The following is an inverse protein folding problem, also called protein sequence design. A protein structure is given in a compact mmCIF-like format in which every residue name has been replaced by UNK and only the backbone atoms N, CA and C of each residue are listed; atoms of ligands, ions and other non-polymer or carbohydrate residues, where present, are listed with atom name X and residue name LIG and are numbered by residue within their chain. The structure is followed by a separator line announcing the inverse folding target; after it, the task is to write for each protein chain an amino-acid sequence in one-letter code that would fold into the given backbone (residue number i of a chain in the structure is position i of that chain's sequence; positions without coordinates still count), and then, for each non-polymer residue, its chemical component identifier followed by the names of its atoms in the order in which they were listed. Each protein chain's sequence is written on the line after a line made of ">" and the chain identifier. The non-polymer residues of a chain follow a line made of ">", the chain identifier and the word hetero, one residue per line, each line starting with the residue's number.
data_IF_853319195554
#
_entry.id   IF_853319195554
#
_cell.length_a   1.000
_cell.length_b   1.000
_cell.length_c   1.000
_cell.angle_alpha   90.00
_cell.angle_beta   90.00
_cell.angle_gamma   90.00
#
_symmetry.space_group_name_H-M   'P 1'
#
loop_
_entity.id
_entity.type
_entity.pdbx_description
1 polymer ?
#
# COMPACT_ATOMS: atom_id res chain seq x y z
N UNK A 1 7.55 13.68 -5.27
CA UNK A 1 7.72 12.20 -6.26
C UNK A 1 6.35 11.14 -5.62
N UNK A 2 6.15 10.78 -6.67
CA UNK A 2 4.76 9.92 -6.94
C UNK A 2 5.12 8.72 -7.23
N UNK A 3 5.20 7.65 -6.63
CA UNK A 3 5.23 6.24 -6.70
C UNK A 3 4.30 5.13 -6.69
N UNK A 4 3.90 4.47 -7.89
CA UNK A 4 2.90 3.28 -7.76
C UNK A 4 3.86 2.39 -8.08
N UNK A 5 3.27 0.94 -7.39
CA UNK A 5 3.82 -0.21 -6.99
C UNK A 5 5.03 -0.35 -7.14
N UNK A 6 5.82 0.81 -6.26
CA UNK A 6 7.28 0.89 -6.01
C UNK A 6 7.69 -0.39 -4.87
N UNK A 7 8.78 -0.96 -5.70
CA UNK A 7 9.53 -1.80 -4.55
C UNK A 7 10.26 -0.94 -3.62
N UNK A 8 10.80 -1.68 -2.68
CA UNK A 8 11.75 -1.75 -1.79
C UNK A 8 13.20 -0.93 -2.47
N UNK A 9 14.10 0.31 -2.24
CA UNK A 9 15.03 0.05 -3.20
C UNK A 9 16.37 0.63 -1.91
N UNK A 10 16.63 1.10 -0.72
CA UNK A 10 17.62 1.01 0.58
C UNK A 10 17.01 0.47 1.63
N UNK A 11 18.26 0.50 2.65
CA UNK A 11 18.20 0.03 3.64
C UNK A 11 17.49 1.21 4.29
N UNK A 12 17.29 1.06 5.70
CA UNK A 12 17.07 2.18 6.65
C UNK A 12 17.20 3.25 6.69
N UNK A 13 18.79 3.61 6.83
CA UNK A 13 19.56 4.60 6.18
C UNK A 13 19.18 5.50 5.25
N UNK A 14 19.17 4.99 4.22
CA UNK A 14 18.43 5.08 3.10
C UNK A 14 17.32 5.96 2.95
N UNK A 15 16.40 5.27 3.82
CA UNK A 15 14.94 5.60 3.80
C UNK A 15 14.67 6.83 4.90
N UNK A 16 15.45 6.89 5.82
CA UNK A 16 15.60 7.64 6.65
C UNK A 16 16.39 9.31 5.69
N UNK A 17 17.33 9.66 5.25
CA UNK A 17 17.67 10.21 4.38
C UNK A 17 16.86 11.24 3.48
N UNK A 18 16.33 9.91 2.72
CA UNK A 18 15.35 9.99 1.67
C UNK A 18 13.96 10.80 2.10
N UNK A 19 13.55 10.38 3.07
CA UNK A 19 12.50 10.89 3.95
C UNK A 19 12.82 12.24 4.58
N UNK A 20 13.95 12.82 4.90
CA UNK A 20 14.47 13.83 5.48
C UNK A 20 14.55 14.88 4.04
N UNK A 21 14.80 14.78 2.73
CA UNK A 21 15.45 15.81 1.30
C UNK A 21 13.87 15.56 0.92
N UNK A 22 13.03 14.80 0.63
CA UNK A 22 12.32 14.43 -0.18
C UNK A 22 10.84 14.80 0.91
N UNK A 23 10.31 15.79 0.74
CA UNK A 23 9.16 15.82 1.93
C UNK A 23 7.95 15.75 1.35
N UNK A 24 7.81 16.12 -0.30
CA UNK A 24 6.16 15.66 -1.02
C UNK A 24 6.21 14.39 -1.36
N UNK A 25 6.80 13.24 -0.69
CA UNK A 25 6.44 12.43 -1.40
C UNK A 25 5.48 11.21 -0.78
N UNK A 26 4.76 10.38 -2.06
CA UNK A 26 3.75 9.35 -1.95
C UNK A 26 4.03 8.74 -2.54
N UNK A 27 3.58 7.56 -1.84
CA UNK A 27 4.27 6.08 -2.63
C UNK A 27 2.20 5.47 -2.28
N UNK A 28 1.75 5.35 -3.55
CA UNK A 28 0.52 4.47 -3.70
C UNK A 28 0.58 3.01 -3.92
N UNK A 29 0.38 2.26 -3.43
CA UNK A 29 -0.02 0.66 -3.11
C UNK A 29 -1.38 0.30 -3.43
N UNK A 30 -0.94 -0.68 -4.41
CA UNK A 30 -2.27 -1.68 -4.28
C UNK A 30 -2.10 -2.86 -3.77
N UNK A 31 -3.08 -3.06 -2.86
CA UNK A 31 -3.06 -4.51 -1.77
C UNK A 31 -2.71 -6.13 -2.50
N UNK A 32 -2.81 -6.10 -4.28
CA UNK A 32 -3.25 -7.22 -4.84
C UNK A 32 -1.39 -6.57 -5.30
N UNK A 33 -0.33 -5.83 -5.81
CA UNK A 33 0.68 -5.63 -6.14
C UNK A 33 1.38 -6.59 -4.80
N UNK A 34 2.70 -7.80 -5.37
CA UNK A 34 3.24 -7.96 -4.99
C UNK A 34 4.47 -6.84 -5.19
N UNK A 35 4.85 -6.49 -6.18
CA UNK A 35 6.22 -5.45 -5.76
C UNK A 35 6.16 -4.20 -5.15
N UNK A 36 5.49 -4.50 -4.67
CA UNK A 36 5.74 -3.20 -3.22
C UNK A 36 6.31 -3.92 -2.05
N UNK A 37 5.78 -5.28 -1.94
CA UNK A 37 6.19 -6.51 -0.74
C UNK A 37 7.58 -6.58 -1.27
N UNK A 38 8.37 -6.46 -1.79
CA UNK A 38 9.63 -6.77 -2.47
C UNK A 38 10.76 -5.61 -2.16
N UNK A 39 12.13 -6.44 -2.52
CA UNK A 39 13.16 -7.20 -1.68
C UNK A 39 12.26 -7.83 -0.34
N UNK A 40 12.40 -8.81 0.23
CA UNK A 40 11.52 -9.03 1.57
C UNK A 40 13.18 -9.54 2.21
N UNK A 41 13.07 -9.26 3.39
CA UNK A 41 14.77 -9.36 3.83
C UNK A 41 15.77 -8.60 3.29
N UNK A 42 17.05 -8.94 4.02
CA UNK A 42 18.42 -7.76 3.89
C UNK A 42 18.34 -6.55 3.95
N UNK A 43 17.63 -6.21 4.91
CA UNK A 43 17.36 -4.98 5.92
C UNK A 43 16.92 -3.58 5.05
N UNK A 44 16.25 -4.27 3.44
CA UNK A 44 15.45 -3.28 3.01
C UNK A 44 14.30 -2.64 3.39
N UNK A 45 14.07 -1.30 3.33
CA UNK A 45 13.23 -0.48 3.98
C UNK A 45 12.30 0.42 3.23
N UNK A 46 11.32 1.09 3.20
CA UNK A 46 10.01 1.29 2.45
C UNK A 46 10.77 2.78 2.75
N UNK A 47 10.22 3.69 1.63
CA UNK A 47 10.45 5.17 1.67
C UNK A 47 8.81 5.76 1.82
N UNK A 48 8.70 7.17 2.47
CA UNK A 48 7.18 7.32 2.20
C UNK A 48 6.29 6.20 2.87
N UNK A 49 5.36 7.11 3.43
CA UNK A 49 4.25 6.38 4.36
C UNK A 49 3.09 5.89 3.10
N UNK A 50 3.15 4.57 2.86
CA UNK A 50 2.10 4.05 1.64
C UNK A 50 0.59 4.70 1.94
N UNK A 51 0.16 5.24 1.15
CA UNK A 51 -1.39 4.96 0.46
C UNK A 51 -1.89 4.41 -0.31
N UNK A 52 -2.76 3.45 0.15
CA UNK A 52 -3.17 1.92 -0.02
C UNK A 52 -4.81 2.53 -0.69
N UNK A 53 -4.62 1.91 -2.03
CA UNK A 53 -6.01 2.20 -2.53
C UNK A 53 -6.82 0.95 -2.63
N UNK A 54 -8.23 1.21 -1.94
CA UNK A 54 -9.26 0.96 -1.72
C UNK A 54 -10.29 0.73 -2.67
N UNK A 55 -11.03 -0.27 -3.46
CA UNK A 55 -12.15 -0.52 -4.17
C UNK A 55 -12.95 -0.46 -3.74
N UNK A 56 -13.86 0.99 -3.41
CA UNK A 56 -15.12 1.22 -2.60
C UNK A 56 -15.29 2.25 -2.29
N UNK A 57 -16.47 2.37 -1.88
CA UNK A 57 -16.64 4.21 -1.51
C UNK A 57 -15.87 4.65 -0.41
N UNK A 58 -15.41 5.80 -0.82
CA UNK A 58 -14.47 6.58 0.62
C UNK A 58 -15.04 7.16 1.35
N UNK A 59 -15.71 6.50 2.35
CA UNK A 59 -16.39 6.41 3.51
C UNK A 59 -15.60 5.64 5.17
N UNK A 60 -14.85 4.44 4.42
CA UNK A 60 -13.82 3.95 5.81
C UNK A 60 -12.49 3.90 5.42
N UNK A 61 -11.75 5.17 4.91
CA UNK A 61 -10.21 5.62 5.40
C UNK A 61 -10.12 5.44 7.01
N UNK A 62 -11.20 4.97 8.14
CA UNK A 62 -10.79 4.72 9.51
C UNK A 62 -11.19 3.21 9.79
N UNK A 63 -11.66 2.37 9.05
CA UNK A 63 -12.39 1.42 8.95
C UNK A 63 -11.61 0.35 8.17
N UNK A 64 -10.07 0.13 8.60
CA UNK A 64 -9.35 -0.88 8.08
C UNK A 64 -10.01 -2.41 8.26
N UNK A 65 -10.57 -2.45 8.35
CA UNK A 65 -11.16 -4.01 8.75
C UNK A 65 -12.18 -4.84 7.84
N UNK A 66 -12.88 -3.76 6.96
CA UNK A 66 -13.53 -4.85 6.06
C UNK A 66 -12.75 -4.98 4.38
N UNK A 67 -11.45 -5.11 4.41
CA UNK A 67 -10.70 -5.64 3.44
C UNK A 67 -9.93 -6.37 4.00
N UNK A 68 -10.08 -7.40 5.30
CA UNK A 68 -9.70 -8.43 5.76
C UNK A 68 -10.04 -10.13 5.33
N UNK A 69 -11.88 -9.50 4.39
CA UNK A 69 -12.05 -10.26 3.51
C UNK A 69 -11.67 -11.52 2.19
N UNK A 70 -10.88 -10.96 1.69
CA UNK A 70 -9.61 -11.88 1.32
C UNK A 70 -8.54 -12.87 1.84
N UNK A 71 -8.45 -12.43 2.48
CA UNK A 71 -7.27 -13.57 3.46
C UNK A 71 -5.73 -12.88 3.16
N UNK A 72 -5.55 -11.50 2.59
CA UNK A 72 -4.66 -11.28 2.49
C UNK A 72 -4.18 -10.31 3.54
N UNK A 73 -3.18 -10.97 4.33
CA UNK A 73 -2.68 -9.88 5.61
C UNK A 73 -2.10 -9.21 4.91
N UNK A 74 -1.85 -7.88 4.97
CA UNK A 74 -1.19 -7.02 4.54
C UNK A 74 0.18 -7.24 4.96
N UNK A 75 1.34 -6.44 4.22
CA UNK A 75 2.99 -7.10 4.93
C UNK A 75 3.34 -6.25 6.13
N UNK A 76 2.64 -7.34 7.20
CA UNK A 76 3.15 -6.88 8.31
C UNK A 76 4.49 -6.78 8.59
N UNK A 77 4.85 -7.94 8.16
CA UNK A 77 6.66 -8.88 7.96
C UNK A 77 7.46 -7.41 7.45
N UNK A 78 6.92 -7.46 6.28
CA UNK A 78 8.28 -6.78 5.37
C UNK A 78 8.68 -5.06 5.80
N UNK A 79 8.22 -4.43 6.95
CA UNK A 79 8.93 -3.64 7.75
C UNK A 79 9.52 -3.92 8.96
N UNK A 80 9.46 -5.19 9.24
CA UNK A 80 10.16 -5.91 10.16
C UNK A 80 12.14 -5.64 9.75
N UNK A 81 13.04 -4.90 10.40
CA UNK A 81 14.20 -4.80 10.25
C UNK A 81 14.68 -6.49 10.38
N UNK A 82 15.76 -7.31 10.11
CA UNK A 82 16.41 -8.39 9.73
C UNK A 82 16.81 -8.55 11.35
N UNK A 83 17.08 -7.42 12.18
CA UNK A 83 17.26 -7.79 13.63
C UNK A 83 16.36 -8.70 14.17
N UNK A 84 14.94 -7.41 13.88
CA UNK A 84 13.65 -8.15 14.66
C UNK A 84 13.29 -9.90 13.93
N UNK A 85 13.41 -10.14 12.92
CA UNK A 85 13.72 -11.28 12.66
C UNK A 85 14.42 -12.20 12.87
N UNK A 86 15.55 -11.55 13.36
CA UNK A 86 16.73 -12.62 13.92
C UNK A 86 16.67 -13.15 15.44
N UNK A 87 15.80 -11.73 15.99
CA UNK A 87 15.36 -11.74 17.22
C UNK A 87 13.96 -13.51 17.48
N UNK A 88 12.95 -12.91 16.84
CA UNK A 88 12.28 -13.71 16.66
C UNK A 88 12.23 -15.15 16.42
N UNK A 89 13.21 -15.41 15.61
CA UNK A 89 13.99 -16.78 15.17
C UNK A 89 14.91 -17.46 16.26
N UNK A 90 15.80 -16.66 17.10
CA UNK A 90 16.68 -16.91 18.03
C UNK A 90 15.30 -17.37 19.25
N UNK A 91 14.14 -16.87 19.46
CA UNK A 91 13.02 -16.94 21.22
C UNK A 91 12.21 -17.97 19.96
N UNK A 92 12.44 -18.86 19.04
CA UNK A 92 11.92 -20.04 18.45
C UNK A 92 10.30 -19.64 18.47
N UNK A 93 9.97 -18.23 17.81
CA UNK A 93 8.60 -18.45 17.21
C UNK A 93 8.24 -18.83 15.59
N UNK A 94 7.82 -20.17 16.07
CA UNK A 94 7.61 -20.76 14.78
C UNK A 94 6.38 -20.51 13.79
N UNK A 95 5.10 -19.16 14.34
CA UNK A 95 4.30 -19.04 13.77
C UNK A 95 4.88 -17.61 12.68
N UNK A 96 5.87 -17.16 12.87
CA UNK A 96 6.14 -16.12 12.47
C UNK A 96 6.68 -16.54 10.91
N UNK A 97 7.67 -17.68 11.19
CA UNK A 97 8.70 -18.45 10.30
C UNK A 97 7.77 -19.18 9.45
N UNK A 98 7.04 -19.54 9.63
CA UNK A 98 5.44 -20.27 9.16
C UNK A 98 5.02 -19.12 8.18
N UNK A 99 4.59 -17.54 8.62
CA UNK A 99 3.82 -17.19 7.69
C UNK A 99 4.96 -16.25 6.93
N UNK A 100 6.34 -16.56 7.13
CA UNK A 100 7.59 -15.79 5.98
C UNK A 100 7.59 -16.86 4.87
N UNK A 101 7.87 -17.98 5.51
CA UNK A 101 7.71 -19.30 4.58
C UNK A 101 6.25 -19.31 3.78
N UNK A 102 5.53 -18.69 3.85
CA UNK A 102 3.99 -19.26 3.31
C UNK A 102 3.87 -17.83 2.65
N UNK A 103 4.34 -16.74 2.64
CA UNK A 103 4.64 -15.49 2.19
C UNK A 103 5.42 -15.85 0.43
N UNK A 104 6.76 -16.20 0.87
CA UNK A 104 7.51 -16.96 0.09
C UNK A 104 6.89 -17.58 -0.96
N UNK A 105 6.28 -18.82 -0.64
CA UNK A 105 5.74 -19.94 -1.57
C UNK A 105 4.56 -19.21 -2.36
N UNK A 106 3.93 -18.35 -1.93
CA UNK A 106 2.73 -17.65 -2.12
C UNK A 106 3.36 -16.21 -3.77
N UNK A 107 4.44 -15.87 -3.32
CA UNK A 107 5.65 -14.72 -3.93
C UNK A 107 5.71 -15.79 -5.37
N UNK A 108 6.09 -16.84 -5.14
CA UNK A 108 6.73 -17.58 -6.33
C UNK A 108 5.54 -18.04 -7.04
N UNK A 109 4.68 -18.67 -5.98
CA UNK A 109 3.66 -19.30 -7.03
C UNK A 109 3.13 -18.10 -7.84
N UNK A 110 3.10 -16.89 -7.95
CA UNK A 110 2.30 -15.57 -8.37
C UNK A 110 2.97 -15.38 -9.42
N UNK A 111 4.52 -15.06 -9.26
CA UNK A 111 5.79 -15.32 -10.82
C UNK A 111 5.07 -16.22 -11.59
N UNK A 112 5.35 -17.06 -10.89
CA UNK A 112 4.96 -18.52 -12.01
C UNK A 112 4.05 -18.90 -12.62
N UNK A 113 2.48 -18.26 -12.44
CA UNK A 113 1.36 -18.00 -12.80
C UNK A 113 1.00 -16.68 -13.75
N UNK A 114 2.18 -15.86 -13.59
CA UNK A 114 2.02 -14.38 -13.98
C UNK A 114 1.12 -13.50 -13.25
N UNK A 115 0.51 -14.34 -12.26
CA UNK A 115 -0.66 -13.32 -11.66
C UNK A 115 -0.21 -12.17 -11.14
N UNK A 116 1.45 -12.05 -10.62
CA UNK A 116 2.14 -11.24 -10.24
C UNK A 116 2.50 -9.63 -11.06
N UNK A 117 2.55 -10.02 -12.08
CA UNK A 117 3.09 -8.91 -13.17
C UNK A 117 1.09 -8.20 -13.65
N UNK A 118 0.47 -9.41 -13.84
CA UNK A 118 -0.84 -8.90 -13.92
C UNK A 118 -1.51 -8.05 -13.12
N UNK A 119 -1.17 -8.12 -11.46
CA UNK A 119 -1.36 -7.26 -10.60
C UNK A 119 -0.53 -5.90 -10.43
N UNK A 120 0.59 -5.97 -11.01
CA UNK A 120 1.09 -5.02 -10.59
C UNK A 120 1.04 -4.04 -12.30
N UNK A 121 0.64 -4.65 -13.25
CA UNK A 121 0.40 -4.17 -14.43
C UNK A 121 -1.21 -3.75 -14.80
N UNK A 122 -2.08 -4.04 -13.98
CA UNK A 122 -3.69 -3.97 -13.69
C UNK A 122 -3.97 -2.52 -13.68
N UNK A 123 -4.81 -2.32 -14.73
CA UNK A 123 -5.44 -0.76 -14.23
C UNK A 123 -6.28 -0.37 -13.42
N UNK A 124 -5.98 -1.26 -12.03
CA UNK A 124 -6.17 -0.82 -10.86
C UNK A 124 -6.17 0.24 -10.48
N UNK A 125 -4.58 1.28 -10.40
CA UNK A 125 -4.00 2.06 -10.04
C UNK A 125 -5.22 3.10 -10.96
N UNK A 126 -5.14 3.56 -11.94
CA UNK A 126 -5.85 4.31 -13.24
C UNK A 126 -7.10 4.35 -13.05
N UNK A 127 -7.97 3.05 -12.25
CA UNK A 127 -9.63 2.97 -12.34
C UNK A 127 -9.60 3.72 -10.94
N UNK A 128 -8.99 3.44 -9.62
CA UNK A 128 -9.49 3.62 -8.49
C UNK A 128 -8.56 5.33 -8.11
N UNK A 129 -7.58 6.29 -9.01
CA UNK A 129 -7.34 7.44 -9.36
C UNK A 129 -8.90 8.26 -10.05
N UNK A 130 -9.24 7.67 -10.91
CA UNK A 130 -10.24 7.84 -11.58
C UNK A 130 -11.95 8.12 -11.22
N UNK A 131 -11.83 6.98 -10.12
CA UNK A 131 -13.26 6.94 -9.09
C UNK A 131 -12.90 7.68 -8.24
N UNK A 132 -11.71 8.43 -7.58
CA UNK A 132 -11.52 9.55 -6.53
C UNK A 132 -11.96 10.79 -7.45
N UNK A 133 -11.04 10.87 -7.95
CA UNK A 133 -11.32 12.49 -9.24
C UNK A 133 -12.73 12.43 -9.60
N UNK A 134 -13.44 11.27 -10.04
CA UNK A 134 -14.85 11.80 -10.74
C UNK A 134 -15.62 11.95 -9.35
N UNK A 135 -15.50 11.38 -8.06
CA UNK A 135 -16.23 11.50 -6.51
C UNK A 135 -15.66 12.67 -6.08
N UNK A 136 -14.15 13.45 -6.35
CA UNK A 136 -13.87 14.69 -5.78
C UNK A 136 -15.08 15.83 -6.26
N UNK A 137 -14.54 15.79 -7.98
CA UNK A 137 -15.80 16.36 -8.89
C UNK A 137 -17.45 16.64 -8.58
N UNK A 138 -17.45 15.69 -7.98
CA UNK A 138 -18.98 15.61 -8.28
C UNK A 138 -19.33 16.56 -6.60
N UNK A 139 -18.50 16.10 -5.43
CA UNK A 139 -18.68 16.74 -4.19
C UNK A 139 -18.23 18.38 -4.33
N UNK A 140 -17.14 18.73 -4.54
CA UNK A 140 -16.88 20.12 -5.51
C UNK A 140 -18.09 20.57 -6.27
N UNK A 141 -18.96 19.56 -6.75
CA UNK A 141 -20.05 20.34 -7.59
C UNK A 141 -20.94 20.56 -6.49
N UNK A 142 -21.61 20.08 -5.76
CA UNK A 142 -22.53 19.59 -4.79
C UNK A 142 -22.35 20.67 -3.70
N UNK A 143 -21.05 21.66 -3.49
CA UNK A 143 -20.73 22.31 -3.02
C UNK A 143 -20.95 23.51 -2.98
N UNK A 144 -20.57 24.24 -4.75
CA UNK A 144 -20.87 25.00 -5.35
C UNK A 144 -22.48 25.23 -5.30
N UNK A 145 -22.90 24.51 -5.60
CA UNK A 145 -24.61 24.45 -5.66
C UNK A 145 -25.29 25.41 -4.50
N UNK A 146 -24.62 24.64 -3.73
CA UNK A 146 -25.36 24.74 -2.09
C UNK A 146 -24.99 26.36 -1.48
N UNK A 147 -23.83 26.76 -1.98
CA UNK A 147 -22.98 28.09 -1.56
C UNK A 147 -23.90 29.16 -2.61
N UNK A 148 -24.16 28.88 -3.81
CA UNK A 148 -24.56 29.75 -5.00
C UNK A 148 -26.38 29.95 -4.26
N UNK A 149 -26.84 28.82 -3.64
CA UNK A 149 -28.52 28.57 -3.00
C UNK A 149 -28.40 29.60 -1.98
N UNK A 150 -27.31 29.62 -1.28
CA UNK A 150 -27.51 30.02 -0.10
C UNK A 150 -27.38 31.95 0.01
N UNK A 151 -26.54 32.30 -1.04
CA UNK A 151 -26.01 33.55 -1.41
C UNK A 151 -27.35 34.09 -2.21
N UNK A 152 -28.18 33.36 -2.79
CA UNK A 152 -29.46 33.57 -3.78
C UNK A 152 -30.57 33.74 -2.79
N UNK A 153 -30.43 34.00 -1.47
CA UNK A 153 -31.81 33.21 -0.50
C UNK A 153 -31.34 34.40 0.66
N UNK A 154 -30.82 35.81 0.56
CA UNK A 154 -30.40 36.86 1.09
C UNK A 154 -31.03 38.21 0.33
#
# INVERSE_FOLDING_TARGET
>A
MYNFGSPRVGNRRFAEVYNEKVKDSWRIVNHRDIIPTVPRLMGYCHVAQPVYLAAGELKDTLESLELWKDGYQGDVIGEYTPDVLVTEFMKGERELIEQILQTEINIFRAIRDGSALMQHMEDFYYISLLESVRSNYRAGASSRKSEEESVSSR
#
